data_IF_763535353402
#
_entry.id   IF_763535353402
#
_cell.length_a   1.000
_cell.length_b   1.000
_cell.length_c   1.000
_cell.angle_alpha   90.00
_cell.angle_beta   90.00
_cell.angle_gamma   90.00
#
_symmetry.space_group_name_H-M   'P 1'
#
loop_
_entity.id
_entity.type
_entity.pdbx_description
1 polymer ?
#
# COMPACT_ATOMS: atom_id res chain seq x y z
N UNK A 1 3.70 1.01 17.96
CA UNK A 1 3.73 0.19 16.85
C UNK A 1 5.13 -0.50 16.75
N UNK A 2 4.56 -1.55 16.42
CA UNK A 2 5.53 -3.12 15.99
C UNK A 2 7.30 -2.42 15.83
N UNK A 3 7.33 -2.09 14.61
CA UNK A 3 8.68 -1.34 14.39
C UNK A 3 9.30 -0.76 15.71
N UNK A 4 8.49 -0.02 16.27
CA UNK A 4 9.11 0.95 17.79
C UNK A 4 9.91 -0.29 18.44
N UNK A 5 9.12 -1.81 18.57
CA UNK A 5 9.59 -2.45 19.44
C UNK A 5 10.54 -3.81 19.18
N UNK A 6 11.37 -3.66 17.70
CA UNK A 6 12.30 -4.48 17.74
C UNK A 6 13.57 -4.40 18.20
N UNK A 7 14.00 -5.38 18.94
CA UNK A 7 14.85 -5.61 19.65
C UNK A 7 16.18 -4.53 19.14
N UNK A 8 16.93 -3.95 20.63
CA UNK A 8 17.77 -2.81 19.97
C UNK A 8 18.99 -3.12 19.85
N UNK A 9 18.96 -4.89 20.14
CA UNK A 9 20.48 -5.46 19.26
C UNK A 9 20.37 -5.41 17.71
N UNK A 10 19.11 -5.66 16.89
CA UNK A 10 18.93 -5.77 15.55
C UNK A 10 19.30 -3.81 15.30
N UNK A 11 19.23 -2.94 15.73
CA UNK A 11 19.00 -2.00 15.30
C UNK A 11 20.81 -1.83 15.29
N UNK A 12 21.57 -1.67 16.82
CA UNK A 12 22.80 -0.93 16.55
C UNK A 12 23.69 -2.30 15.44
N UNK A 13 22.84 -3.43 15.31
CA UNK A 13 23.86 -4.05 14.12
C UNK A 13 23.33 -3.43 12.13
N UNK A 14 22.32 -3.22 12.65
CA UNK A 14 21.73 -2.47 11.38
C UNK A 14 22.88 -1.63 10.69
N UNK A 15 23.16 -0.35 11.78
CA UNK A 15 23.53 0.77 11.80
C UNK A 15 25.02 0.51 10.88
N UNK A 16 25.59 -0.83 11.84
CA UNK A 16 26.93 -1.25 11.55
C UNK A 16 27.56 -1.95 10.06
N UNK A 17 26.40 -2.83 10.10
CA UNK A 17 26.65 -3.41 8.78
C UNK A 17 26.39 -3.82 7.73
N UNK A 18 24.67 -2.94 7.59
CA UNK A 18 23.69 -3.00 6.65
C UNK A 18 24.12 -2.36 5.42
N UNK A 19 25.09 -1.75 4.96
CA UNK A 19 25.53 -0.97 4.23
C UNK A 19 26.44 -1.59 3.59
N UNK A 20 26.97 -2.90 3.97
CA UNK A 20 28.26 -3.63 3.30
C UNK A 20 27.04 -4.59 2.86
N UNK A 21 26.33 -5.14 3.43
CA UNK A 21 25.26 -6.02 2.57
C UNK A 21 24.12 -5.31 1.44
N UNK A 22 24.28 -4.33 1.82
CA UNK A 22 23.13 -3.32 1.09
C UNK A 22 24.03 -2.43 0.49
N UNK A 23 24.58 -2.27 -0.76
CA UNK A 23 25.75 -0.60 -1.05
C UNK A 23 24.67 0.42 -1.07
N UNK A 24 25.11 1.32 -0.78
CA UNK A 24 23.79 2.94 -0.35
C UNK A 24 23.08 3.06 0.05
N UNK A 25 22.77 1.91 0.91
CA UNK A 25 21.83 2.35 1.85
C UNK A 25 22.11 3.08 3.17
N UNK A 26 21.37 3.92 3.14
CA UNK A 26 21.68 5.44 4.20
C UNK A 26 21.09 4.36 5.15
N UNK A 27 22.12 4.41 6.71
CA UNK A 27 21.84 3.81 7.61
C UNK A 27 21.32 4.91 9.01
N UNK A 28 21.28 6.42 8.45
CA UNK A 28 20.19 7.21 9.49
C UNK A 28 19.46 6.41 10.56
N UNK A 29 18.79 7.13 11.23
CA UNK A 29 17.77 6.87 12.02
C UNK A 29 16.16 6.62 11.28
N UNK A 30 16.37 8.27 10.34
CA UNK A 30 14.84 8.26 9.67
C UNK A 30 15.02 6.75 8.63
N UNK A 31 15.71 6.31 7.85
CA UNK A 31 15.86 4.94 7.37
C UNK A 31 16.12 3.75 8.32
N UNK A 32 16.54 3.70 9.11
CA UNK A 32 15.56 2.74 9.93
C UNK A 32 14.15 2.66 10.35
N UNK A 33 13.92 3.59 10.81
CA UNK A 33 12.33 3.75 10.97
C UNK A 33 11.48 3.84 9.39
N UNK A 34 11.90 3.89 8.60
CA UNK A 34 11.46 3.28 6.96
C UNK A 34 11.59 1.66 6.93
N UNK A 35 12.69 1.71 7.13
CA UNK A 35 13.10 0.21 6.91
C UNK A 35 12.18 -1.11 8.08
N UNK A 36 12.35 -0.68 9.06
CA UNK A 36 11.74 -1.35 10.18
C UNK A 36 10.19 -1.27 9.93
N UNK A 37 9.60 -0.18 9.43
CA UNK A 37 7.92 -0.19 9.09
C UNK A 37 7.94 -1.18 7.98
N UNK A 38 8.09 -0.94 6.90
CA UNK A 38 8.22 -1.79 5.75
C UNK A 38 8.49 -3.25 6.54
N UNK A 39 9.44 -3.63 7.07
CA UNK A 39 9.43 -4.71 7.55
C UNK A 39 8.09 -5.72 8.22
N UNK A 40 7.77 -4.57 9.57
CA UNK A 40 6.95 -4.80 10.31
C UNK A 40 5.70 -4.87 9.25
N UNK A 41 5.34 -3.84 8.00
CA UNK A 41 4.07 -4.40 7.27
C UNK A 41 3.70 -5.47 6.73
N UNK A 42 5.80 -6.14 6.08
CA UNK A 42 5.41 -7.11 5.30
C UNK A 42 4.63 -8.52 6.49
N UNK A 43 5.80 -8.56 7.38
CA UNK A 43 4.76 -9.35 8.73
C UNK A 43 3.25 -9.35 8.55
N UNK A 44 2.68 -8.29 8.81
CA UNK A 44 1.36 -7.93 8.95
C UNK A 44 0.88 -8.34 7.52
N UNK A 45 1.25 -8.50 6.69
CA UNK A 45 0.79 -9.01 5.31
C UNK A 45 0.94 -10.67 5.32
N UNK A 46 1.81 -11.24 5.51
CA UNK A 46 2.14 -12.38 6.25
C UNK A 46 1.10 -12.94 6.85
N UNK A 47 0.21 -11.63 7.79
CA UNK A 47 -0.39 -12.57 8.87
C UNK A 47 -2.23 -13.00 8.35
N UNK A 48 -2.24 -11.12 7.56
CA UNK A 48 -3.36 -11.46 7.15
C UNK A 48 -3.72 -12.28 5.89
N UNK A 49 -2.79 -12.79 5.13
CA UNK A 49 -2.79 -14.11 4.13
C UNK A 49 -2.46 -15.06 4.98
N UNK A 50 -2.45 -15.40 5.91
CA UNK A 50 -2.40 -16.88 6.78
C UNK A 50 -3.16 -17.49 6.40
N UNK A 51 -2.95 -19.05 5.81
CA UNK A 51 -4.13 -19.90 5.02
C UNK A 51 -4.01 -19.75 3.44
N UNK A 52 -3.58 -18.53 2.98
CA UNK A 52 -3.80 -18.84 1.25
C UNK A 52 -2.34 -18.88 1.03
N UNK A 53 -0.99 -18.75 1.30
CA UNK A 53 0.33 -19.16 0.66
C UNK A 53 0.97 -18.20 1.03
N UNK A 54 2.30 -18.72 0.13
CA UNK A 54 4.07 -17.80 1.16
C UNK A 54 3.58 -16.24 0.20
N UNK A 55 4.02 -15.16 0.92
CA UNK A 55 4.59 -13.94 0.46
C UNK A 55 5.90 -13.68 0.15
N UNK A 56 5.79 -12.64 -0.54
CA UNK A 56 7.39 -12.15 -1.20
C UNK A 56 7.70 -10.77 -0.77
N UNK A 57 9.02 -10.96 0.20
CA UNK A 57 8.74 -9.45 0.35
C UNK A 57 9.87 -8.46 -1.10
N UNK A 58 8.82 -7.35 -1.14
CA UNK A 58 8.81 -6.60 -2.17
C UNK A 58 9.83 -5.57 -2.16
N UNK A 59 10.79 -5.09 -0.96
CA UNK A 59 11.57 -4.06 -0.42
C UNK A 59 12.59 -4.78 -0.29
N UNK A 60 13.87 -4.26 -0.87
CA UNK A 60 15.69 -5.05 -0.38
C UNK A 60 15.69 -3.73 1.17
N UNK A 61 15.36 -2.76 0.98
CA UNK A 61 15.35 -2.01 2.56
C UNK A 61 14.80 -2.32 3.49
N UNK A 62 13.69 -2.94 3.39
CA UNK A 62 12.62 -3.82 4.61
C UNK A 62 13.86 -5.19 4.80
N UNK A 63 14.10 -5.72 3.99
CA UNK A 63 14.93 -7.13 3.84
C UNK A 63 15.99 -6.70 4.86
N UNK A 64 16.62 -5.99 4.74
CA UNK A 64 18.46 -5.40 5.12
C UNK A 64 17.69 -5.46 6.62
N UNK A 65 16.79 -5.19 6.90
CA UNK A 65 16.89 -5.51 8.74
C UNK A 65 15.97 -6.70 8.78
N UNK A 66 15.89 -7.61 8.11
CA UNK A 66 15.19 -9.43 8.66
C UNK A 66 16.44 -10.13 8.42
N UNK A 67 17.85 -9.66 7.01
CA UNK A 67 19.07 -9.97 7.38
C UNK A 67 19.39 -9.78 8.30
N UNK A 68 19.65 -9.11 9.01
CA UNK A 68 20.89 -8.30 10.22
C UNK A 68 19.72 -8.99 10.98
N UNK A 69 18.64 -9.13 11.26
CA UNK A 69 17.77 -9.39 12.88
C UNK A 69 18.69 -11.46 13.00
N UNK A 70 18.03 -11.70 11.70
CA UNK A 70 18.18 -13.52 11.83
C UNK A 70 19.74 -13.62 11.57
N UNK A 71 20.84 -12.73 11.35
CA UNK A 71 22.19 -13.03 11.92
C UNK A 71 22.49 -12.84 13.38
N UNK A 72 22.27 -11.97 14.00
CA UNK A 72 22.27 -11.21 15.49
C UNK A 72 21.74 -11.08 16.73
N UNK A 73 20.33 -11.63 16.14
CA UNK A 73 19.46 -11.92 17.50
C UNK A 73 18.00 -12.71 16.40
N UNK A 74 18.40 -13.58 16.20
CA UNK A 74 17.20 -14.62 15.47
C UNK A 74 16.23 -15.01 16.38
N UNK A 75 16.16 -15.52 17.55
CA UNK A 75 15.60 -15.54 18.74
C UNK A 75 14.68 -14.04 19.33
N UNK A 76 14.86 -13.44 19.10
CA UNK A 76 14.64 -11.72 19.38
C UNK A 76 13.61 -11.38 18.35
N UNK A 77 14.07 -11.92 17.25
CA UNK A 77 13.59 -11.40 16.15
C UNK A 77 12.06 -12.16 15.84
N UNK A 78 12.33 -13.67 16.15
CA UNK A 78 11.36 -14.86 16.01
C UNK A 78 10.13 -14.44 17.39
N UNK A 79 10.50 -14.09 18.43
CA UNK A 79 10.03 -13.55 19.71
C UNK A 79 8.85 -12.07 19.09
N UNK A 80 9.59 -11.55 19.18
CA UNK A 80 9.17 -10.05 18.47
C UNK A 80 7.64 -10.15 16.93
N UNK A 81 8.06 -11.06 16.04
CA UNK A 81 6.97 -11.60 15.61
C UNK A 81 6.28 -12.26 15.81
N UNK A 82 6.04 -13.61 16.87
CA UNK A 82 5.33 -14.21 17.43
C UNK A 82 4.26 -13.31 18.03
N UNK A 83 4.69 -12.14 19.31
CA UNK A 83 4.09 -11.21 19.66
C UNK A 83 3.17 -9.93 18.98
N UNK A 84 3.89 -9.73 17.68
CA UNK A 84 3.33 -8.35 16.97
C UNK A 84 2.11 -9.48 15.89
N UNK A 85 2.53 -10.45 15.22
CA UNK A 85 2.16 -10.96 14.47
C UNK A 85 1.44 -12.11 14.53
N UNK A 86 1.70 -12.89 15.89
CA UNK A 86 0.85 -14.25 16.08
C UNK A 86 1.56 -15.46 15.26
N UNK A 87 2.51 -14.88 14.69
CA UNK A 87 3.26 -16.49 13.97
C UNK A 87 4.82 -15.76 13.69
N UNK A 88 5.62 -16.59 13.52
CA UNK A 88 6.69 -16.35 12.94
C UNK A 88 7.24 -17.13 11.56
N UNK A 89 7.64 -15.66 10.52
CA UNK A 89 7.61 -16.29 8.93
C UNK A 89 9.40 -16.60 9.18
N UNK A 90 9.31 -17.71 7.93
CA UNK A 90 11.00 -18.29 7.97
C UNK A 90 10.88 -17.60 6.90
N UNK A 91 12.48 -16.77 6.69
CA UNK A 91 13.04 -16.58 5.75
C UNK A 91 13.28 -17.81 4.61
N UNK A 92 13.01 -17.51 3.68
CA UNK A 92 13.00 -18.29 2.41
C UNK A 92 13.20 -17.69 1.00
N UNK A 93 14.43 -17.98 0.64
CA UNK A 93 14.80 -17.42 -0.48
C UNK A 93 13.93 -17.95 -1.61
N UNK A 94 14.01 -16.56 -2.54
CA UNK A 94 12.86 -17.08 -3.54
C UNK A 94 12.43 -18.23 -4.50
N UNK A 95 13.96 -18.76 -4.62
CA UNK A 95 13.62 -19.49 -5.48
C UNK A 95 13.61 -20.91 -4.67
N UNK A 96 13.30 -20.83 -3.14
CA UNK A 96 12.70 -21.97 -2.32
C UNK A 96 11.29 -21.95 -1.75
N UNK A 97 10.48 -20.87 -2.31
CA UNK A 97 9.46 -20.47 -2.17
C UNK A 97 8.20 -21.46 -2.38
N UNK A 98 8.59 -22.33 -3.23
CA UNK A 98 7.45 -23.37 -4.14
C UNK A 98 6.36 -22.62 -4.98
N UNK A 99 6.22 -21.79 -5.01
CA UNK A 99 5.26 -20.70 -5.57
C UNK A 99 5.65 -19.66 -6.71
N UNK A 100 5.38 -19.42 -7.65
CA UNK A 100 5.77 -18.41 -8.02
C UNK A 100 6.03 -16.68 -7.93
N UNK A 101 6.83 -16.04 -7.94
CA UNK A 101 6.72 -15.21 -7.83
C UNK A 101 5.82 -14.10 -8.02
N UNK A 102 5.66 -13.92 -8.57
CA UNK A 102 4.09 -13.40 -9.09
C UNK A 102 2.67 -13.43 -8.25
N UNK A 103 2.43 -14.83 -8.16
CA UNK A 103 1.56 -14.56 -6.91
C UNK A 103 2.29 -14.88 -5.24
N UNK A 104 3.29 -14.88 -4.93
CA UNK A 104 4.18 -14.92 -4.13
C UNK A 104 3.67 -13.11 -3.29
N UNK A 105 3.89 -12.10 -4.80
CA UNK A 105 3.86 -10.61 -4.58
C UNK A 105 2.61 -10.31 -4.54
N UNK A 106 1.61 -11.33 -5.50
CA UNK A 106 0.01 -10.40 -4.84
C UNK A 106 -0.59 -10.95 -3.91
N UNK A 107 -0.03 -11.72 -3.18
CA UNK A 107 -0.54 -12.04 -1.66
C UNK A 107 0.02 -10.88 -0.84
N UNK A 108 0.94 -10.62 -1.08
CA UNK A 108 1.71 -9.34 -0.35
C UNK A 108 1.07 -8.15 -0.87
N UNK A 109 0.92 -8.06 -1.71
CA UNK A 109 0.25 -6.89 -2.25
C UNK A 109 -1.23 -6.70 -1.53
N UNK A 110 -1.74 -7.74 -1.67
CA UNK A 110 -3.23 -7.55 -1.19
C UNK A 110 -3.13 -7.51 0.42
N UNK A 111 -2.64 -8.21 0.85
CA UNK A 111 -1.94 -7.94 2.56
C UNK A 111 -1.72 -6.49 3.11
N UNK A 112 -0.56 -5.96 2.07
CA UNK A 112 -0.12 -4.77 2.41
C UNK A 112 -0.96 -3.09 2.39
N UNK A 113 -2.08 -3.44 0.99
CA UNK A 113 -2.93 -2.41 0.78
C UNK A 113 -4.14 -2.43 1.68
N UNK A 114 -4.59 -3.71 2.40
CA UNK A 114 -5.31 -4.43 3.76
C UNK A 114 -4.66 -3.78 4.86
N UNK A 115 -3.68 -3.80 5.02
CA UNK A 115 -3.07 -3.23 6.23
C UNK A 115 -2.97 -1.45 6.27
N UNK A 116 -2.98 -0.95 5.30
CA UNK A 116 -2.66 0.40 5.02
C UNK A 116 -4.42 1.05 4.82
N UNK A 117 -5.49 0.16 4.58
CA UNK A 117 -6.66 0.64 3.70
C UNK A 117 -6.91 1.33 2.64
N UNK A 118 -5.85 1.02 1.57
CA UNK A 118 -5.75 1.12 0.25
C UNK A 118 -6.41 0.17 -0.81
N UNK A 119 -7.11 0.48 -1.59
CA UNK A 119 -7.66 -0.30 -2.81
C UNK A 119 -6.76 -1.47 -3.58
N UNK A 120 -7.28 -1.85 -3.50
CA UNK A 120 -6.24 -3.56 -4.30
C UNK A 120 -5.87 -3.12 -5.80
N UNK A 121 -7.39 -2.05 -6.21
CA UNK A 121 -7.01 -1.96 -7.68
C UNK A 121 -6.80 -0.47 -8.14
N UNK A 122 -6.25 0.16 -6.62
CA UNK A 122 -6.08 1.66 -7.06
C UNK A 122 -4.48 1.41 -6.85
N UNK A 123 -4.29 3.02 -7.80
CA UNK A 123 -2.78 3.54 -8.14
C UNK A 123 -2.05 3.53 -7.10
N UNK A 124 -2.07 3.77 -5.77
CA UNK A 124 -1.07 3.73 -4.64
C UNK A 124 -0.26 2.62 -4.14
N UNK A 125 0.65 2.56 -3.65
CA UNK A 125 1.80 1.61 -3.46
C UNK A 125 1.49 1.77 -2.08
N UNK A 126 1.68 0.29 -1.86
CA UNK A 126 1.62 0.57 0.37
C UNK A 126 2.86 0.53 0.44
N UNK A 127 3.44 1.15 1.26
CA UNK A 127 4.51 1.73 1.88
C UNK A 127 6.29 0.08 1.54
N UNK A 128 6.05 -0.87 1.83
CA UNK A 128 6.42 -2.11 1.36
C UNK A 128 7.19 -2.03 -0.03
N UNK A 129 6.31 -1.36 -0.99
CA UNK A 129 6.32 -2.07 -2.52
C UNK A 129 7.14 -0.27 -2.86
N UNK A 130 6.79 0.82 -2.00
CA UNK A 130 7.64 2.13 -2.36
C UNK A 130 8.51 2.47 -1.58
N UNK A 131 9.16 1.73 -0.46
CA UNK A 131 9.95 1.87 0.29
C UNK A 131 11.12 2.49 -0.44
N UNK A 132 12.28 1.13 -0.79
CA UNK A 132 13.35 1.36 -1.32
C UNK A 132 13.23 2.29 -2.91
N UNK A 133 12.06 3.04 -3.28
CA UNK A 133 11.94 4.10 -4.40
C UNK A 133 11.73 5.21 -2.74
N UNK A 134 11.17 5.21 -2.09
CA UNK A 134 11.22 6.96 -1.26
C UNK A 134 12.47 6.86 -0.31
N UNK A 135 13.41 6.42 -0.16
CA UNK A 135 15.04 6.07 0.04
C UNK A 135 16.24 6.00 -0.69
N UNK A 136 15.56 5.89 -2.05
CA UNK A 136 16.64 5.99 -3.25
C UNK A 136 17.85 4.83 -3.09
N UNK A 137 16.88 3.65 -2.70
CA UNK A 137 18.10 2.71 -2.21
C UNK A 137 18.68 2.13 -3.62
N UNK A 138 20.35 2.36 -4.01
CA UNK A 138 20.64 1.67 -4.88
C UNK A 138 20.46 -0.10 -4.70
N UNK A 139 20.21 -0.52 -6.02
CA UNK A 139 19.90 -1.88 -6.25
C UNK A 139 18.70 -2.38 -5.88
N UNK A 140 17.97 -1.66 -5.28
CA UNK A 140 16.42 -1.56 -4.93
C UNK A 140 15.45 -1.68 -6.14
N UNK A 141 14.43 -1.78 -5.48
CA UNK A 141 13.21 -1.89 -6.57
C UNK A 141 11.86 -0.31 -6.26
N UNK A 142 12.08 -0.15 -7.81
CA UNK A 142 10.62 0.75 -8.00
C UNK A 142 9.94 0.62 -8.90
N UNK A 143 9.03 0.01 -7.79
CA UNK A 143 7.60 0.05 -7.97
C UNK A 143 7.16 1.10 -8.96
N UNK A 144 5.94 0.92 -9.40
CA UNK A 144 4.60 1.94 -10.04
C UNK A 144 3.61 1.43 -10.51
N UNK A 145 2.66 1.83 -10.97
CA UNK A 145 1.33 1.36 -11.90
C UNK A 145 1.67 1.77 -13.32
N UNK A 146 1.83 0.84 -14.33
CA UNK A 146 2.19 1.39 -16.22
C UNK A 146 1.03 0.67 -16.81
N UNK A 147 0.15 1.13 -17.08
CA UNK A 147 -0.72 0.69 -18.01
C UNK A 147 -1.59 -0.49 -17.61
N UNK A 148 -2.52 -0.38 -16.66
CA UNK A 148 -2.72 -1.16 -15.98
C UNK A 148 -2.33 -2.50 -15.03
N UNK A 149 -0.97 -2.38 -15.10
CA UNK A 149 -0.07 -3.53 -14.39
C UNK A 149 0.71 -2.58 -13.83
N UNK A 150 1.33 -3.65 -12.30
CA UNK A 150 1.89 -2.89 -11.39
C UNK A 150 3.53 -3.54 -12.09
N UNK A 151 5.02 -2.18 -12.42
CA UNK A 151 5.71 -2.34 -12.55
C UNK A 151 6.90 -2.29 -11.95
N UNK A 152 8.00 -3.14 -11.81
CA UNK A 152 9.37 -2.10 -11.59
C UNK A 152 10.34 -2.41 -12.28
N UNK A 153 11.31 -1.00 -11.84
CA UNK A 153 12.74 -0.91 -12.54
C UNK A 153 13.65 -1.25 -11.76
N UNK A 154 15.22 -1.69 -11.56
CA UNK A 154 15.88 -1.50 -10.81
C UNK A 154 16.77 0.18 -10.60
N UNK A 155 16.79 0.57 -9.33
CA UNK A 155 17.59 1.26 -8.81
C UNK A 155 19.06 2.06 -8.89
N UNK A 156 19.14 2.51 -9.70
CA UNK A 156 20.88 2.84 -10.08
C UNK A 156 21.35 3.53 -8.79
N UNK A 157 23.10 3.79 -8.80
CA UNK A 157 23.92 4.14 -7.83
C UNK A 157 23.30 5.29 -7.40
N UNK A 158 22.46 6.20 -8.41
CA UNK A 158 22.30 7.33 -8.33
C UNK A 158 20.97 7.75 -7.67
N UNK A 159 19.92 6.27 -6.99
CA UNK A 159 19.06 6.29 -6.83
C UNK A 159 18.01 6.77 -7.47
N UNK A 160 18.29 6.40 -8.66
CA UNK A 160 17.20 6.78 -10.28
C UNK A 160 16.41 5.45 -10.51
N UNK A 161 15.20 5.15 -10.67
CA UNK A 161 14.97 4.29 -11.93
C UNK A 161 15.54 4.08 -12.55
N UNK A 162 16.21 2.93 -13.39
CA UNK A 162 17.16 2.78 -15.23
C UNK A 162 16.93 1.25 -15.13
N UNK A 163 17.11 0.82 -16.21
CA UNK A 163 17.08 -0.30 -16.84
C UNK A 163 15.47 -0.90 -17.44
N UNK A 164 15.69 -2.10 -17.37
CA UNK A 164 14.52 -2.55 -18.20
C UNK A 164 13.31 -2.63 -16.98
N UNK A 165 12.01 -2.20 -17.50
CA UNK A 165 10.81 -2.44 -16.72
C UNK A 165 10.18 -3.80 -16.82
N UNK A 166 10.23 -4.30 -15.61
CA UNK A 166 9.64 -5.76 -15.51
C UNK A 166 8.06 -5.66 -14.84
N UNK A 167 7.10 -6.44 -15.58
CA UNK A 167 6.03 -6.24 -15.50
C UNK A 167 5.26 -7.51 -14.43
N UNK A 168 4.56 -7.18 -13.48
CA UNK A 168 4.15 -8.02 -12.60
C UNK A 168 2.44 -7.69 -12.80
N UNK A 169 1.74 -8.75 -12.88
CA UNK A 169 0.21 -9.20 -13.06
C UNK A 169 -0.36 -8.74 -11.70
N UNK A 170 0.33 -8.47 -10.63
CA UNK A 170 0.43 -7.80 -9.11
C UNK A 170 -0.78 -6.75 -9.15
N UNK A 171 -2.11 -6.68 -8.74
CA UNK A 171 -3.12 -6.39 -8.32
C UNK A 171 -3.97 -6.02 -9.74
N UNK A 172 -3.48 -7.14 -10.57
CA UNK A 172 -5.04 -6.93 -11.48
C UNK A 172 -5.96 -7.82 -11.22
N UNK A 173 -7.26 -7.44 -11.72
CA UNK A 173 -8.44 -7.73 -11.62
C UNK A 173 -8.10 -9.47 -11.06
N UNK A 174 -7.79 -10.03 -12.43
CA UNK A 174 -8.02 -11.65 -12.57
C UNK A 174 -7.00 -12.25 -11.59
N UNK A 175 -5.87 -11.65 -11.53
CA UNK A 175 -4.76 -12.65 -10.54
C UNK A 175 -5.14 -12.45 -8.81
N UNK A 176 -6.21 -11.00 -8.64
CA UNK A 176 -6.63 -11.27 -7.38
C UNK A 176 -7.67 -12.09 -7.44
N UNK A 177 -8.43 -12.47 -8.27
CA UNK A 177 -9.90 -13.10 -8.30
C UNK A 177 -8.90 -14.94 -8.24
N UNK A 178 -8.48 -15.21 -9.09
CA UNK A 178 -8.13 -16.71 -9.20
C UNK A 178 -7.29 -17.02 -7.82
N UNK A 179 -6.30 -15.75 -7.13
CA UNK A 179 -5.81 -16.08 -5.72
C UNK A 179 -6.88 -16.18 -4.58
N UNK A 180 -8.13 -15.87 -4.92
CA UNK A 180 -9.33 -15.84 -3.85
C UNK A 180 -9.17 -14.41 -3.07
N UNK A 181 -8.38 -13.82 -3.74
CA UNK A 181 -8.33 -12.15 -2.87
C UNK A 181 -9.12 -11.09 -2.90
N UNK A 182 -10.14 -11.30 -4.01
CA UNK A 182 -10.90 -10.62 -4.08
C UNK A 182 -12.16 -11.37 -4.65
N UNK A 183 -13.36 -11.25 -4.29
CA UNK A 183 -14.58 -11.95 -4.55
C UNK A 183 -15.14 -11.47 -5.87
N UNK A 184 -15.85 -11.77 -6.93
CA UNK A 184 -16.71 -11.34 -7.97
C UNK A 184 -17.64 -10.57 -7.64
N UNK A 185 -18.05 -10.27 -6.47
CA UNK A 185 -19.06 -9.44 -5.74
C UNK A 185 -18.43 -8.48 -5.64
N UNK A 186 -17.02 -8.20 -4.92
CA UNK A 186 -16.01 -7.60 -4.47
C UNK A 186 -15.39 -6.51 -5.73
N UNK A 187 -15.05 -7.23 -7.33
CA UNK A 187 -14.65 -6.65 -8.05
C UNK A 187 -15.88 -5.47 -9.11
N UNK A 188 -16.98 -6.68 -8.96
CA UNK A 188 -18.28 -5.86 -9.12
C UNK A 188 -18.60 -4.44 -8.65
N UNK A 189 -18.43 -4.54 -7.07
CA UNK A 189 -18.66 -3.56 -6.68
C UNK A 189 -17.33 -1.97 -6.45
N UNK A 190 -16.09 -2.57 -6.61
CA UNK A 190 -15.17 -1.73 -7.42
C UNK A 190 -15.02 -1.17 -8.58
N UNK A 191 -15.39 -2.02 -9.50
CA UNK A 191 -16.00 -1.56 -10.71
C UNK A 191 -17.19 -0.36 -11.32
N UNK A 192 -17.99 -0.43 -10.54
CA UNK A 192 -19.01 0.52 -10.41
C UNK A 192 -18.81 1.64 -9.75
N UNK A 193 -17.89 1.62 -8.46
CA UNK A 193 -17.29 2.98 -7.53
C UNK A 193 -16.13 3.52 -9.00
N UNK A 194 -15.72 3.00 -9.81
CA UNK A 194 -14.59 3.70 -10.65
C UNK A 194 -15.33 4.61 -11.71
N UNK A 195 -16.59 3.53 -12.44
CA UNK A 195 -17.06 4.15 -13.34
C UNK A 195 -18.41 5.50 -12.78
N UNK A 196 -18.74 5.52 -11.25
CA UNK A 196 -19.53 6.79 -10.99
C UNK A 196 -18.47 7.70 -10.30
N UNK A 197 -17.11 7.75 -10.28
CA UNK A 197 -16.18 8.73 -10.00
C UNK A 197 -15.69 9.60 -11.15
N UNK A 198 -16.02 9.08 -12.05
CA UNK A 198 -15.51 9.35 -13.32
C UNK A 198 -16.48 10.51 -13.94
N UNK A 199 -17.54 10.63 -13.42
CA UNK A 199 -18.80 11.34 -13.62
C UNK A 199 -18.94 12.69 -12.95
N UNK A 200 -18.23 13.72 -12.75
CA UNK A 200 -18.59 15.16 -12.26
C UNK A 200 -18.10 16.27 -13.15
N UNK A 201 -19.22 16.70 -14.05
CA UNK A 201 -19.32 17.62 -15.04
C UNK A 201 -20.99 17.98 -14.89
N UNK A 202 -21.85 17.66 -14.04
CA UNK A 202 -23.30 18.25 -14.74
C UNK A 202 -23.54 19.45 -13.97
N UNK A 203 -23.39 20.40 -14.57
CA UNK A 203 -23.78 21.88 -14.31
C UNK A 203 -25.35 21.64 -14.38
N UNK A 204 -25.94 21.55 -13.27
CA UNK A 204 -27.73 21.79 -13.17
C UNK A 204 -27.88 22.91 -13.40
N UNK A 205 -27.95 23.43 -14.71
CA UNK A 205 -28.93 24.95 -15.57
C UNK A 205 -30.27 24.10 -15.30
N UNK A 206 -31.05 24.66 -14.32
CA UNK A 206 -32.68 25.07 -13.63
C UNK A 206 -33.16 26.00 -14.75
N UNK A 207 -33.56 25.57 -16.40
CA UNK A 207 -34.45 25.97 -16.74
C UNK A 207 -35.92 25.52 -16.11
N UNK A 208 -36.69 26.29 -15.47
CA UNK A 208 -38.08 25.95 -15.51
C UNK A 208 -39.10 26.75 -16.15
N UNK A 209 -39.47 26.70 -16.98
CA UNK A 209 -40.62 27.26 -18.02
C UNK A 209 -41.62 26.49 -18.10
N UNK A 210 -42.54 27.60 -17.95
CA UNK A 210 -44.10 27.44 -18.59
C UNK A 210 -45.05 26.01 -18.14
N UNK A 211 -45.74 26.28 -17.20
CA UNK A 211 -47.26 25.54 -17.21
C UNK A 211 -47.85 26.94 -16.44
N UNK A 212 -49.05 27.52 -17.56
CA UNK A 212 -50.11 28.15 -17.15
C UNK A 212 -51.60 27.11 -16.94
N UNK A 213 -51.89 27.09 -15.62
CA UNK A 213 -53.33 27.80 -15.59
C UNK A 213 -53.82 28.09 -14.10
N UNK A 214 -54.56 29.28 -14.04
CA UNK A 214 -55.81 29.54 -13.72
C UNK A 214 -56.09 29.68 -12.04
N UNK A 215 -56.52 31.03 -11.96
CA UNK A 215 -57.18 31.60 -10.94
C UNK A 215 -57.29 31.79 -9.65
N UNK A 216 -57.87 32.68 -9.22
CA UNK A 216 -58.23 33.41 -7.96
C UNK A 216 -57.84 34.58 -7.16
N UNK A 217 -58.87 35.72 -7.12
CA UNK A 217 -58.44 36.56 -6.94
C UNK A 217 -59.18 36.62 -5.69
N UNK A 218 -58.75 37.65 -4.62
CA UNK A 218 -59.35 38.79 -3.84
C UNK A 218 -58.57 39.20 -2.61
N UNK A 219 -58.39 40.02 -2.35
CA UNK A 219 -58.25 41.35 -1.34
C UNK A 219 -57.68 40.93 0.23
N UNK A 220 -56.59 41.69 0.67
CA UNK A 220 -56.59 42.36 1.83
C UNK A 220 -55.32 42.73 2.37
N UNK A 221 -55.29 43.25 2.59
CA UNK A 221 -54.56 44.79 3.23
C UNK A 221 -54.08 44.54 4.57
N UNK A 222 -52.57 44.77 5.12
CA UNK A 222 -52.32 45.94 5.67
C UNK A 222 -50.93 45.52 6.37
N UNK A 223 -50.50 46.96 7.28
CA UNK A 223 -48.83 46.58 7.30
C UNK A 223 -48.13 46.84 8.30
N UNK A 224 -47.00 46.92 8.76
CA UNK A 224 -46.76 46.62 10.02
C UNK A 224 -45.30 46.94 9.54
N UNK A 225 -44.41 48.31 10.54
CA UNK A 225 -43.40 48.56 10.65
C UNK A 225 -42.41 48.23 11.73
N UNK A 226 -41.08 47.72 11.95
CA UNK A 226 -40.12 47.92 12.75
C UNK A 226 -38.60 47.86 12.78
N UNK A 227 -37.94 48.77 13.68
CA UNK A 227 -36.72 49.29 13.25
C UNK A 227 -35.93 49.19 14.46
N UNK A 228 -34.74 48.78 13.77
CA UNK A 228 -33.51 49.39 15.23
C UNK A 228 -32.71 47.78 15.32
N UNK A 229 -31.33 47.87 15.36
CA UNK A 229 -30.31 49.09 14.99
C UNK A 229 -29.10 49.48 16.32
N UNK A 230 -28.79 48.35 16.79
CA UNK A 230 -27.33 48.74 17.52
C UNK A 230 -26.17 47.27 17.40
#
# INVERSE_FOLDING_TARGET
MAAAQLPASIRVAWEQQAADDFPGLDVSEASWLRCSLGLAQFFEACRLQAGQGPCALPSKAADSVWHVGLKVDPSGLAAWQQRHFGRVVEHTEAQALGASLHECLTRTWAGACRSEGLSLLGPQLPLVFALDSLIGLPTGWAYRHQGGALVHRRIDGFGKPSGAVVRHAVASAASLVTLGLLSDAELQALRRRQSDGSGSSSSDSSSCDAASDGGGCDAGSSCGSGCGGD
#
